data_IF_138062388062
#
_entry.id   IF_138062388062
#
_cell.length_a   1.000
_cell.length_b   1.000
_cell.length_c   1.000
_cell.angle_alpha   90.00
_cell.angle_beta   90.00
_cell.angle_gamma   90.00
#
_symmetry.space_group_name_H-M   'P 1'
#
loop_
_entity.id
_entity.type
_entity.pdbx_description
1 polymer ?
#
# COMPACT_ATOMS: atom_id res chain seq x y z
N UNK A 1 -3.86 14.85 -16.15
CA UNK A 1 -3.80 15.17 -14.87
C UNK A 1 -3.72 14.46 -14.14
N UNK A 2 -2.39 13.56 -13.45
CA UNK A 2 -2.82 12.51 -12.69
C UNK A 2 -2.99 13.22 -10.99
N UNK A 3 -3.80 12.48 -10.21
CA UNK A 3 -4.26 13.17 -9.17
C UNK A 3 -3.36 11.93 -8.16
N UNK A 4 -2.74 13.26 -7.19
CA UNK A 4 -2.30 12.66 -6.00
C UNK A 4 -2.44 13.08 -4.55
N UNK A 5 -2.00 12.55 -3.86
CA UNK A 5 -2.44 12.36 -2.36
C UNK A 5 -0.95 12.88 -1.53
N UNK A 6 -0.67 14.14 -1.27
CA UNK A 6 0.60 14.31 -0.38
C UNK A 6 0.08 14.77 1.12
N UNK A 7 0.79 13.82 2.20
CA UNK A 7 1.06 14.13 3.63
C UNK A 7 1.61 15.63 4.18
N UNK A 8 0.62 16.51 4.22
CA UNK A 8 1.28 18.03 4.85
C UNK A 8 2.37 17.53 5.86
N UNK A 9 1.57 17.37 7.37
CA UNK A 9 1.88 17.12 8.11
C UNK A 9 1.24 16.68 9.70
N UNK A 10 1.23 15.32 9.94
CA UNK A 10 0.27 15.16 10.64
C UNK A 10 1.08 13.98 12.01
N UNK A 11 0.59 13.06 12.84
CA UNK A 11 1.27 11.98 13.54
C UNK A 11 0.53 11.15 13.20
N UNK A 12 -0.27 10.86 12.61
CA UNK A 12 -1.32 9.99 12.42
C UNK A 12 -1.19 9.34 10.98
N UNK A 13 -0.49 8.52 10.25
CA UNK A 13 -0.86 7.47 9.06
C UNK A 13 -1.76 6.82 8.93
N UNK A 14 -2.57 7.05 8.24
CA UNK A 14 -3.43 5.40 7.75
C UNK A 14 -4.03 5.52 6.16
N UNK A 15 -3.50 4.93 5.47
CA UNK A 15 -3.96 4.95 3.82
C UNK A 15 -4.59 3.38 3.99
N UNK A 16 -5.98 3.61 3.59
CA UNK A 16 -6.73 2.42 3.48
C UNK A 16 -7.56 2.00 2.63
N UNK A 17 -7.99 1.22 1.91
CA UNK A 17 -8.46 0.86 0.49
C UNK A 17 -9.29 -0.64 0.49
N UNK A 18 -10.52 -0.77 0.10
CA UNK A 18 -10.73 -2.51 -0.55
C UNK A 18 -11.23 -2.35 -1.92
N UNK A 19 -10.87 -3.84 -2.38
CA UNK A 19 -11.10 -3.68 -3.92
C UNK A 19 -11.75 -5.29 -3.98
N UNK A 20 -13.03 -5.39 -4.39
CA UNK A 20 -14.09 -6.80 -5.16
C UNK A 20 -12.92 -7.38 -6.14
N UNK A 21 -12.63 -8.59 -5.39
CA UNK A 21 -11.94 -9.38 -6.10
C UNK A 21 -13.03 -10.30 -7.34
N UNK A 22 -14.57 -9.81 -7.24
CA UNK A 22 -14.94 -10.29 -8.27
C UNK A 22 -14.38 -9.98 -9.78
N UNK A 23 -13.93 -8.59 -9.44
CA UNK A 23 -13.73 -7.77 -10.23
C UNK A 23 -12.31 -8.22 -11.55
N UNK A 24 -11.34 -9.05 -10.66
CA UNK A 24 -10.44 -9.59 -11.27
C UNK A 24 -10.64 -10.66 -12.37
N UNK A 25 -9.65 -10.94 -13.22
CA UNK A 25 -9.65 -11.90 -14.35
C UNK A 25 -9.73 -13.53 -13.12
N UNK A 26 -10.81 -14.31 -13.56
CA UNK A 26 -10.33 -15.88 -12.96
C UNK A 26 -8.69 -16.03 -13.18
N UNK A 27 -8.36 -17.20 -12.49
CA UNK A 27 -7.26 -18.13 -12.72
C UNK A 27 -5.76 -17.24 -12.79
N UNK A 28 -5.69 -16.27 -12.24
CA UNK A 28 -4.93 -15.12 -12.28
C UNK A 28 -4.16 -14.95 -11.07
N UNK A 29 -2.53 -14.51 -11.10
CA UNK A 29 -1.80 -13.98 -9.91
C UNK A 29 -1.74 -12.64 -10.14
N UNK A 30 -2.33 -11.94 -9.02
CA UNK A 30 -2.46 -11.20 -8.71
C UNK A 30 -1.42 -10.36 -7.49
N UNK A 31 -0.53 -9.01 -8.01
CA UNK A 31 0.24 -8.52 -6.81
C UNK A 31 -0.68 -7.23 -6.41
N UNK A 32 -0.29 -6.68 -4.88
CA UNK A 32 -1.16 -5.36 -4.64
C UNK A 32 0.16 -4.35 -4.33
N UNK A 33 0.32 -3.08 -5.05
CA UNK A 33 1.68 -2.18 -5.13
C UNK A 33 1.04 -0.74 -4.71
N UNK A 34 1.68 -0.45 -3.83
CA UNK A 34 1.32 0.89 -3.26
C UNK A 34 2.62 1.76 -3.99
N UNK A 35 1.88 2.62 -4.86
CA UNK A 35 2.88 3.88 -5.65
C UNK A 35 3.32 4.79 -4.67
N UNK A 36 4.28 4.95 -4.09
CA UNK A 36 4.37 6.62 -2.89
C UNK A 36 5.71 7.00 -3.39
N UNK A 37 5.82 8.38 -3.50
CA UNK A 37 6.98 9.21 -3.39
C UNK A 37 7.33 9.79 -2.02
N UNK A 38 8.75 9.47 -1.38
CA UNK A 38 9.32 10.69 -0.37
C UNK A 38 9.86 11.55 -1.10
N UNK A 39 9.37 12.94 -0.80
CA UNK A 39 10.13 14.16 -0.88
C UNK A 39 11.49 14.35 -0.47
N UNK A 40 11.94 15.30 -1.06
CA UNK A 40 13.07 15.86 -0.25
C UNK A 40 12.97 17.42 -0.24
N UNK A 41 12.93 17.92 1.18
CA UNK A 41 12.67 17.23 2.17
C UNK A 41 11.33 16.67 2.37
N UNK A 42 12.02 15.32 3.24
CA UNK A 42 10.74 14.78 4.09
C UNK A 42 11.37 14.30 5.72
N UNK A 43 10.69 14.47 6.38
CA UNK A 43 10.92 13.60 7.80
C UNK A 43 9.64 12.99 8.83
N UNK A 44 10.34 12.45 9.38
CA UNK A 44 9.38 11.68 10.66
C UNK A 44 9.02 10.09 10.05
N UNK A 45 10.35 9.37 9.31
CA UNK A 45 9.63 8.40 8.74
C UNK A 45 10.89 7.36 9.69
N UNK A 46 11.54 7.42 10.90
CA UNK A 46 12.51 6.71 11.48
C UNK A 46 11.93 5.63 12.38
N UNK A 47 10.50 5.60 12.14
CA UNK A 47 9.58 4.53 12.40
C UNK A 47 9.16 3.63 11.24
N UNK A 48 9.40 2.50 10.78
CA UNK A 48 8.74 1.57 9.71
C UNK A 48 7.23 1.93 9.54
N UNK A 49 6.77 1.73 8.80
CA UNK A 49 5.79 1.85 8.05
C UNK A 49 5.06 0.57 8.07
N UNK A 50 3.45 0.35 8.76
CA UNK A 50 3.14 -1.26 8.37
C UNK A 50 2.43 -1.23 7.07
N UNK A 51 2.69 -2.25 6.19
CA UNK A 51 2.09 -2.56 5.11
C UNK A 51 1.30 -3.77 5.10
N UNK A 52 -0.34 -4.32 5.02
CA UNK A 52 -1.02 -5.04 5.26
C UNK A 52 -1.91 -5.38 4.37
N UNK A 53 -2.06 -6.20 3.42
CA UNK A 53 -3.07 -6.99 2.99
C UNK A 53 -4.07 -7.98 3.89
N UNK A 54 -5.00 -7.90 3.50
CA UNK A 54 -5.96 -8.66 3.95
C UNK A 54 -7.06 -9.32 2.89
N UNK A 55 -7.10 -10.70 2.54
CA UNK A 55 -7.98 -11.38 1.49
C UNK A 55 -9.33 -12.06 2.20
N UNK A 56 -10.08 -12.40 1.41
CA UNK A 56 -11.21 -12.18 1.83
C UNK A 56 -12.20 -13.83 2.56
N UNK A 57 -10.79 -14.54 2.62
CA UNK A 57 -10.33 -15.81 3.35
C UNK A 57 -9.73 -15.70 4.77
N UNK A 58 -9.80 -14.41 5.13
CA UNK A 58 -9.00 -13.93 6.67
C UNK A 58 -7.65 -13.87 6.63
N UNK A 59 -6.96 -14.35 5.53
CA UNK A 59 -5.16 -14.54 5.12
C UNK A 59 -5.29 -12.73 5.52
N UNK A 60 -3.84 -12.90 6.29
CA UNK A 60 -3.22 -11.83 6.71
C UNK A 60 -2.01 -11.53 6.36
N UNK A 61 -1.22 -10.76 5.57
CA UNK A 61 -0.09 -10.81 5.31
C UNK A 61 0.35 -8.97 6.04
N UNK A 62 0.89 -8.95 6.95
CA UNK A 62 1.34 -7.97 7.33
C UNK A 62 3.41 -7.93 7.06
N UNK A 63 3.97 -6.75 6.67
CA UNK A 63 5.46 -6.65 6.37
C UNK A 63 5.67 -4.91 6.99
N UNK A 64 6.79 -4.45 7.33
CA UNK A 64 7.11 -3.58 7.80
C UNK A 64 8.12 -3.19 6.99
N UNK A 65 8.44 -1.19 6.38
CA UNK A 65 8.76 -0.91 5.41
C UNK A 65 9.94 0.73 6.05
N UNK A 66 11.06 0.48 5.87
CA UNK A 66 11.71 1.61 6.61
C UNK A 66 12.02 2.51 4.93
N UNK A 67 11.50 3.49 5.08
CA UNK A 67 10.94 4.71 4.45
C UNK A 67 12.03 5.68 4.40
N UNK A 68 13.29 5.39 5.10
CA UNK A 68 14.60 6.10 5.50
C UNK A 68 15.30 5.68 4.89
N UNK A 69 15.23 4.17 4.16
CA UNK A 69 16.15 3.84 3.33
C UNK A 69 15.88 3.64 1.82
N UNK A 70 14.65 4.04 1.33
CA UNK A 70 14.27 4.60 0.14
C UNK A 70 14.82 5.84 -0.63
N UNK A 71 14.83 6.04 -2.09
CA UNK A 71 15.26 6.65 -2.64
C UNK A 71 14.21 8.38 -2.48
N UNK A 72 14.83 9.32 -2.05
CA UNK A 72 13.86 10.41 -2.35
C UNK A 72 13.54 11.20 -3.47
N UNK A 73 12.68 11.77 -3.51
CA UNK A 73 12.27 12.26 -5.19
C UNK A 73 11.93 11.57 -5.91
N UNK A 74 11.89 10.30 -5.84
CA UNK A 74 11.53 9.05 -6.91
C UNK A 74 10.16 8.17 -6.48
N UNK A 75 9.52 7.73 -7.53
CA UNK A 75 8.51 6.63 -7.04
C UNK A 75 9.01 5.49 -6.98
N UNK A 76 8.40 4.94 -6.12
CA UNK A 76 8.93 3.34 -5.45
C UNK A 76 7.86 2.42 -5.50
N UNK A 77 7.51 1.26 -5.50
CA UNK A 77 7.06 0.20 -5.01
C UNK A 77 6.78 -0.08 -3.99
N UNK A 78 6.27 -0.01 -3.44
CA UNK A 78 5.84 -0.71 -1.79
C UNK A 78 5.11 -1.77 -2.20
N UNK A 79 5.66 -3.47 -1.58
CA UNK A 79 4.24 -4.70 -2.51
C UNK A 79 3.61 -4.84 -0.80
N UNK A 80 2.28 -4.72 -1.08
CA UNK A 80 1.00 -4.99 0.25
C UNK A 80 1.32 -6.60 0.29
N UNK A 81 1.31 -7.67 -1.37
CA UNK A 81 1.17 -8.70 -1.04
C UNK A 81 0.83 -9.63 -2.57
N UNK A 82 0.16 -10.94 -2.54
CA UNK A 82 -0.57 -11.12 -3.65
C UNK A 82 -1.48 -12.19 -3.22
N UNK A 83 -2.23 -12.27 -4.80
CA UNK A 83 -3.54 -13.23 -3.92
C UNK A 83 -3.07 -13.94 -5.57
N UNK A 84 -4.21 -15.16 -5.05
CA UNK A 84 -4.30 -16.17 -6.62
C UNK A 84 -5.83 -16.05 -6.53
N UNK A 85 -6.37 -15.91 -7.88
CA UNK A 85 -8.23 -16.15 -8.02
C UNK A 85 -8.21 -17.45 -8.52
N UNK A 86 -9.61 -18.14 -8.53
CA UNK A 86 -10.03 -19.34 -8.57
C UNK A 86 -10.53 -19.09 -9.91
N UNK A 87 -10.29 -20.10 -10.88
CA UNK A 87 -11.93 -20.78 -12.09
C UNK A 87 -12.52 -20.49 -11.65
N UNK A 88 -13.43 -20.72 -10.81
CA UNK A 88 -15.02 -20.42 -10.70
C UNK A 88 -15.23 -19.15 -10.32
N UNK A 89 -14.50 -18.54 -10.27
CA UNK A 89 -14.93 -17.04 -9.91
C UNK A 89 -14.42 -16.81 -8.66
N UNK A 90 -14.47 -15.80 -8.11
CA UNK A 90 -13.98 -15.18 -6.72
C UNK A 90 -15.18 -14.39 -6.27
N UNK A 91 -15.40 -14.05 -4.57
CA UNK A 91 -15.95 -13.73 -4.04
C UNK A 91 -15.34 -12.78 -2.72
N UNK A 92 -16.56 -11.54 -2.36
CA UNK A 92 -15.38 -11.39 -1.26
C UNK A 92 -14.59 -9.74 -1.49
N UNK A 93 -14.61 -9.26 -0.38
CA UNK A 93 -13.22 -7.70 -0.69
C UNK A 93 -12.25 -7.99 0.09
N UNK A 94 -10.89 -8.00 -0.57
CA UNK A 94 -9.79 -7.61 0.02
C UNK A 94 -9.55 -6.07 0.35
N UNK A 95 -8.73 -5.95 1.62
CA UNK A 95 -8.37 -4.72 2.37
C UNK A 95 -7.10 -4.86 2.16
N UNK A 96 -6.45 -3.87 1.94
CA UNK A 96 -5.11 -3.48 2.24
C UNK A 96 -4.86 -1.64 2.45
N UNK A 97 -3.92 -1.26 3.32
CA UNK A 97 -3.51 -0.27 4.07
C UNK A 97 -1.78 0.32 4.41
N UNK A 98 -1.65 1.10 4.44
CA UNK A 98 -0.09 1.47 4.77
C UNK A 98 -0.37 2.48 5.93
N UNK A 99 0.38 1.97 7.32
CA UNK A 99 0.08 2.72 8.38
C UNK A 99 1.02 2.82 9.57
N UNK A 100 0.75 3.89 10.53
CA UNK A 100 2.10 4.48 11.45
C UNK A 100 0.83 5.44 12.08
N UNK A 101 0.38 4.93 13.32
CA UNK A 101 0.14 5.56 14.39
C UNK A 101 0.79 5.35 15.84
N UNK A 102 1.30 4.47 15.64
CA UNK A 102 1.87 4.02 17.16
C UNK A 102 3.08 4.44 17.79
N UNK A 103 3.64 5.30 17.03
CA UNK A 103 5.25 5.98 17.11
C UNK A 103 5.09 7.51 17.67
N UNK A 104 3.76 7.88 17.58
CA UNK A 104 3.32 9.37 17.60
C UNK A 104 4.44 10.71 17.02
N UNK A 105 5.43 9.88 16.08
CA UNK A 105 6.13 10.99 15.70
C UNK A 105 5.49 11.91 14.22
N UNK A 106 5.56 13.29 14.39
CA UNK A 106 4.65 13.90 13.04
C UNK A 106 5.75 13.43 11.53
N UNK A 107 5.02 13.25 10.72
CA UNK A 107 5.75 13.19 9.57
C UNK A 107 5.03 14.05 8.44
N UNK A 108 6.02 14.39 7.61
CA UNK A 108 5.50 14.77 6.78
C UNK A 108 6.04 14.60 5.27
N UNK A 109 5.57 14.63 3.86
CA UNK A 109 6.47 14.87 2.28
C UNK A 109 6.21 13.23 1.64
N UNK A 110 5.26 12.45 2.43
CA UNK A 110 5.22 10.83 1.80
C UNK A 110 3.75 11.56 0.47
N UNK A 111 3.98 11.24 -0.83
CA UNK A 111 3.05 11.26 -1.90
C UNK A 111 2.73 9.69 -2.14
N UNK A 112 1.33 9.90 -2.19
CA UNK A 112 0.71 8.52 -2.83
C UNK A 112 -0.25 8.56 -3.72
N UNK A 113 0.48 8.13 -4.95
CA UNK A 113 -0.08 7.92 -6.29
C UNK A 113 -1.53 7.11 -6.48
N UNK A 114 -1.25 6.04 -5.39
CA UNK A 114 -2.41 5.03 -5.16
C UNK A 114 -1.75 3.66 -4.96
N UNK A 115 -2.60 2.48 -5.61
CA UNK A 115 -2.63 1.06 -5.59
C UNK A 115 -2.86 0.67 -6.90
N UNK A 116 -1.54 -0.11 -7.18
CA UNK A 116 -1.65 -1.14 -8.30
C UNK A 116 -2.21 -2.32 -8.27
N UNK A 117 -3.12 -2.99 -8.63
CA UNK A 117 -3.55 -4.41 -8.70
C UNK A 117 -2.98 -5.15 -10.02
N UNK A 118 -2.22 -5.82 -10.06
CA UNK A 118 -1.77 -6.41 -11.74
C UNK A 118 -1.58 -7.47 -11.80
N UNK A 119 -2.02 -7.99 -12.58
CA UNK A 119 -1.53 -9.38 -13.32
C UNK A 119 0.34 -9.62 -12.83
N UNK A 120 0.77 -10.84 -12.32
CA UNK A 120 1.95 -11.21 -11.92
C UNK A 120 2.27 -11.96 -13.30
N UNK A 121 3.21 -11.77 -14.37
CA UNK A 121 3.65 -12.64 -15.51
C UNK A 121 4.10 -13.59 -14.87
#
# INVERSE_FOLDING_TARGET
MIEVAELLNVCWLEVHGKYEISRLSPETSYEVVFMIMLKDPAYGWDVPVNIRLILPDGTKHETRENLMERPRGRWIEVRAGELRTLASGNSGTMEFSMYEYKGGQWKRGLIVKGVLIQPKK
#
